data_IF_600768166382
#
_entry.id   IF_600768166382
#
_cell.length_a   1.000
_cell.length_b   1.000
_cell.length_c   1.000
_cell.angle_alpha   90.00
_cell.angle_beta   90.00
_cell.angle_gamma   90.00
#
_symmetry.space_group_name_H-M   'P 1'
#
loop_
_entity.id
_entity.type
_entity.pdbx_description
1 polymer ?
#
# COMPACT_ATOMS: atom_id res chain seq x y z
N UNK A 1 11.70 7.50 -10.38
CA UNK A 1 10.55 7.10 -10.26
C UNK A 1 9.91 6.63 -11.69
N UNK A 2 9.83 7.25 -13.01
CA UNK A 2 9.59 6.75 -13.67
C UNK A 2 10.47 5.93 -14.46
N UNK A 3 12.02 5.91 -14.68
CA UNK A 3 12.90 5.14 -15.47
C UNK A 3 12.69 4.04 -14.32
N UNK A 4 12.53 4.19 -13.06
CA UNK A 4 12.21 2.92 -12.55
C UNK A 4 10.92 1.64 -12.73
N UNK A 5 10.32 2.53 -13.45
CA UNK A 5 9.07 1.87 -13.69
C UNK A 5 9.27 0.97 -14.65
N UNK A 6 10.05 1.41 -16.00
CA UNK A 6 10.44 0.63 -17.05
C UNK A 6 11.21 -0.45 -16.29
N UNK A 7 12.77 0.29 -15.32
CA UNK A 7 13.30 -0.60 -15.09
C UNK A 7 13.70 -1.18 -14.02
N UNK A 8 12.67 -2.00 -13.32
CA UNK A 8 12.59 -1.98 -11.99
C UNK A 8 13.60 -3.31 -11.35
N UNK A 9 14.37 -3.63 -12.44
CA UNK A 9 15.35 -4.90 -11.96
C UNK A 9 16.58 -4.22 -12.06
N UNK A 10 17.07 -3.00 -12.58
CA UNK A 10 18.22 -2.60 -12.30
C UNK A 10 18.51 -1.68 -10.93
N UNK A 11 19.48 -2.02 -10.66
CA UNK A 11 20.73 -1.53 -9.25
C UNK A 11 20.68 -0.26 -9.01
N UNK A 12 19.33 0.17 -8.56
CA UNK A 12 18.98 1.65 -8.21
C UNK A 12 18.62 1.61 -6.68
N UNK A 13 18.83 2.70 -5.95
CA UNK A 13 18.11 2.70 -4.50
C UNK A 13 16.67 2.10 -4.52
N UNK A 14 15.94 2.19 -5.40
CA UNK A 14 14.38 1.93 -5.44
C UNK A 14 14.35 0.54 -5.33
N UNK A 15 15.16 -0.18 -6.47
CA UNK A 15 15.36 -1.76 -6.46
C UNK A 15 15.89 -2.39 -5.54
N UNK A 16 16.27 -1.85 -4.26
CA UNK A 16 17.08 -1.91 -2.95
C UNK A 16 15.77 -2.53 -1.90
N UNK A 17 14.83 -0.94 -2.01
CA UNK A 17 13.82 -0.78 -1.17
C UNK A 17 12.31 -2.06 -1.39
N UNK A 18 12.80 -1.96 -3.33
CA UNK A 18 11.11 -2.86 -3.66
C UNK A 18 12.08 -4.21 -4.76
N UNK A 19 12.27 -4.94 -4.00
CA UNK A 19 13.02 -5.99 -4.58
C UNK A 19 11.87 -6.96 -5.14
N UNK A 20 11.17 -6.47 -6.82
CA UNK A 20 10.41 -7.04 -7.23
C UNK A 20 10.80 -8.85 -7.63
N UNK A 21 9.92 -9.45 -7.22
CA UNK A 21 9.70 -10.92 -7.81
C UNK A 21 9.66 -11.25 -8.90
N UNK A 22 9.74 -11.94 -9.46
CA UNK A 22 9.25 -12.32 -11.63
C UNK A 22 7.61 -12.60 -11.24
N UNK A 23 7.08 -12.49 -12.63
CA UNK A 23 5.88 -12.91 -12.68
C UNK A 23 6.19 -14.88 -12.41
N UNK A 24 6.27 -15.59 -13.03
CA UNK A 24 6.50 -17.07 -13.24
C UNK A 24 6.76 -17.46 -11.15
N UNK A 25 7.35 -17.15 -10.73
CA UNK A 25 7.63 -17.50 -9.43
C UNK A 25 6.52 -16.78 -8.84
N UNK A 26 5.78 -15.77 -9.03
CA UNK A 26 4.64 -15.42 -8.15
C UNK A 26 3.11 -16.07 -9.03
N UNK A 27 3.27 -16.71 -10.07
CA UNK A 27 2.39 -17.36 -10.53
C UNK A 27 2.22 -18.71 -9.87
N UNK A 28 3.54 -18.95 -9.73
CA UNK A 28 3.73 -20.69 -9.18
C UNK A 28 3.48 -20.51 -7.60
N UNK A 29 3.52 -19.75 -6.88
CA UNK A 29 3.60 -19.29 -5.69
C UNK A 29 1.98 -19.27 -5.50
N UNK A 30 1.04 -18.53 -6.29
CA UNK A 30 -0.04 -18.26 -7.10
C UNK A 30 -1.02 -19.69 -6.38
N UNK A 31 -0.28 -20.78 -8.00
CA UNK A 31 -0.73 -22.09 -7.96
C UNK A 31 -0.67 -22.98 -6.68
N UNK A 32 0.37 -22.52 -5.38
CA UNK A 32 0.70 -23.33 -4.69
C UNK A 32 -0.42 -23.09 -3.64
N UNK A 33 -0.35 -21.87 -3.39
CA UNK A 33 -1.66 -20.96 -2.28
C UNK A 33 -3.01 -21.80 -2.58
N UNK A 34 -3.74 -22.04 -3.80
CA UNK A 34 -4.34 -22.78 -4.24
C UNK A 34 -4.64 -24.27 -3.85
N UNK A 35 -3.91 -24.80 -4.28
CA UNK A 35 -3.32 -25.92 -3.64
C UNK A 35 -3.29 -26.13 -1.98
N UNK A 36 -3.00 -25.44 -1.31
CA UNK A 36 -2.82 -25.35 0.06
C UNK A 36 -4.32 -25.03 0.57
N UNK A 37 -4.93 -24.24 -0.18
CA UNK A 37 -6.73 -24.06 -0.01
C UNK A 37 -7.11 -25.59 -0.24
N UNK A 38 -7.34 -25.81 -0.93
CA UNK A 38 -7.85 -27.05 -1.27
C UNK A 38 -7.40 -28.43 -0.17
N UNK A 39 -5.84 -28.34 0.00
CA UNK A 39 -5.69 -29.25 1.33
C UNK A 39 -6.62 -29.16 2.47
N UNK A 40 -6.62 -27.70 2.92
CA UNK A 40 -7.13 -27.09 4.03
C UNK A 40 -8.49 -27.55 3.97
N UNK A 41 -9.29 -27.23 2.76
CA UNK A 41 -10.78 -27.47 2.97
C UNK A 41 -11.11 -29.11 3.02
N UNK A 42 -10.22 -30.09 2.77
CA UNK A 42 -10.07 -31.59 2.67
C UNK A 42 -9.59 -31.66 3.91
N UNK A 43 -8.85 -31.24 4.78
CA UNK A 43 -8.93 -31.38 6.27
C UNK A 43 -10.04 -31.34 6.64
N UNK A 44 -10.72 -30.41 6.76
CA UNK A 44 -11.83 -29.74 7.69
C UNK A 44 -13.18 -30.66 7.25
N UNK A 45 -13.16 -31.01 5.78
CA UNK A 45 -14.36 -31.97 5.30
C UNK A 45 -14.20 -33.51 5.50
N UNK A 46 -12.84 -33.70 6.02
CA UNK A 46 -12.60 -35.25 6.35
C UNK A 46 -12.71 -35.21 7.97
N UNK A 47 -12.36 -33.92 8.78
CA UNK A 47 -13.39 -34.27 10.48
C UNK A 47 -14.55 -33.76 10.58
N UNK A 48 -15.27 -32.74 9.44
CA UNK A 48 -16.77 -33.01 9.73
C UNK A 48 -17.25 -34.28 9.28
N UNK A 49 -17.17 -35.02 8.12
CA UNK A 49 -16.86 -36.31 7.83
C UNK A 49 -17.05 -37.20 8.47
N UNK A 50 -15.82 -37.82 9.59
CA UNK A 50 -15.61 -38.20 10.57
C UNK A 50 -16.25 -38.18 11.70
N UNK A 51 -16.94 -37.21 11.89
CA UNK A 51 -17.92 -37.22 12.86
C UNK A 51 -19.10 -38.10 12.88
N UNK A 52 -19.62 -38.25 11.34
CA UNK A 52 -20.89 -38.70 11.10
C UNK A 52 -20.96 -40.11 11.14
N UNK A 53 -19.52 -40.61 10.91
CA UNK A 53 -19.28 -42.07 11.15
C UNK A 53 -18.89 -42.66 12.49
N UNK A 54 -18.90 -42.21 13.39
CA UNK A 54 -18.89 -42.18 14.72
C UNK A 54 -20.20 -42.30 15.36
N UNK A 55 -21.17 -41.65 14.60
CA UNK A 55 -22.21 -41.44 15.37
C UNK A 55 -22.95 -42.02 14.46
N UNK A 56 -23.11 -44.08 14.47
CA UNK A 56 -23.63 -44.86 13.81
C UNK A 56 -25.47 -45.05 14.70
N UNK A 57 -26.00 -43.74 15.11
CA UNK A 57 -27.70 -44.51 15.43
C UNK A 57 -28.58 -43.45 14.30
N UNK A 58 -29.87 -43.89 13.79
CA UNK A 58 -30.67 -43.42 13.25
C UNK A 58 -31.20 -42.32 14.27
N UNK A 59 -30.24 -40.61 14.02
CA UNK A 59 -30.91 -39.64 14.34
C UNK A 59 -30.96 -38.57 13.46
N UNK A 60 -31.85 -37.28 13.45
CA UNK A 60 -32.95 -36.50 12.91
C UNK A 60 -32.30 -35.72 13.04
N UNK A 61 -30.91 -35.30 13.27
CA UNK A 61 -30.32 -33.53 13.59
C UNK A 61 -29.49 -33.17 12.14
N UNK A 62 -29.65 -31.98 12.08
CA UNK A 62 -29.34 -31.65 10.78
C UNK A 62 -27.42 -31.57 11.06
N UNK A 63 -26.96 -32.39 10.15
CA UNK A 63 -25.55 -32.28 9.83
C UNK A 63 -24.58 -31.16 9.43
N UNK A 64 -23.60 -30.83 10.13
CA UNK A 64 -22.83 -29.84 9.82
C UNK A 64 -22.43 -29.53 8.16
N UNK A 65 -22.76 -28.80 7.54
CA UNK A 65 -22.41 -29.29 6.04
C UNK A 65 -21.12 -29.58 5.33
N UNK A 66 -20.60 -29.57 4.80
CA UNK A 66 -18.97 -29.87 4.39
C UNK A 66 -18.60 -28.09 3.48
N UNK A 67 -17.72 -27.88 3.53
CA UNK A 67 -17.06 -26.69 3.47
C UNK A 67 -16.74 -26.62 2.08
N UNK A 68 -17.33 -26.07 0.86
CA UNK A 68 -17.36 -25.72 -0.55
C UNK A 68 -15.53 -24.99 -0.71
N UNK A 69 -14.75 -25.79 -1.40
CA UNK A 69 -13.61 -25.39 -1.46
C UNK A 69 -13.80 -24.52 -3.12
N UNK A 70 -13.08 -23.16 -3.28
CA UNK A 70 -13.47 -22.46 -4.28
C UNK A 70 -13.02 -22.78 -5.32
N UNK A 71 -11.64 -23.85 -5.20
CA UNK A 71 -11.17 -24.29 -6.76
C UNK A 71 -11.11 -25.96 -6.84
N UNK A 72 -11.01 -26.03 -8.04
CA UNK A 72 -11.02 -27.58 -8.73
C UNK A 72 -9.64 -28.48 -8.07
N UNK A 73 -9.79 -29.70 -8.80
CA UNK A 73 -7.78 -30.76 -8.92
C UNK A 73 -7.28 -30.22 -9.67
N UNK A 74 -7.36 -28.84 -10.60
CA UNK A 74 -6.79 -28.64 -11.66
C UNK A 74 -6.62 -27.31 -11.30
N UNK A 75 -6.92 -26.76 -9.91
CA UNK A 75 -6.79 -25.07 -9.45
C UNK A 75 -7.42 -23.98 -10.18
N UNK A 76 -8.72 -24.60 -10.82
CA UNK A 76 -9.66 -23.01 -11.60
C UNK A 76 -10.38 -23.18 -10.27
N UNK A 77 -11.04 -21.98 -10.73
CA UNK A 77 -12.30 -21.68 -10.11
C UNK A 77 -13.33 -22.60 -10.21
N UNK A 78 -14.04 -22.77 -9.26
CA UNK A 78 -15.46 -23.51 -9.17
C UNK A 78 -16.68 -23.28 -8.43
N UNK A 79 -18.16 -23.55 -8.61
CA UNK A 79 -18.82 -23.01 -8.08
C UNK A 79 -19.13 -24.06 -7.28
N UNK A 80 -19.62 -23.70 -6.08
CA UNK A 80 -20.02 -24.67 -4.89
C UNK A 80 -21.04 -25.36 -5.25
N UNK A 81 -21.08 -26.63 -4.73
CA UNK A 81 -22.53 -27.90 -5.21
C UNK A 81 -23.31 -27.26 -4.40
N UNK A 82 -24.52 -27.90 -4.54
CA UNK A 82 -25.77 -27.72 -3.28
C UNK A 82 -25.41 -28.57 -2.33
N UNK A 83 -25.69 -27.67 -1.13
CA UNK A 83 -25.55 -28.67 0.45
C UNK A 83 -23.86 -28.03 0.50
N UNK A 84 -23.11 -27.61 -0.45
CA UNK A 84 -21.96 -27.10 0.46
C UNK A 84 -22.07 -25.70 1.17
N UNK A 85 -21.07 -25.02 1.86
CA UNK A 85 -20.50 -23.79 2.48
C UNK A 85 -19.25 -23.15 2.24
N UNK A 86 -19.57 -22.00 1.63
CA UNK A 86 -18.64 -21.16 1.25
C UNK A 86 -17.95 -20.57 2.53
N UNK A 87 -17.01 -20.08 2.18
CA UNK A 87 -16.02 -19.70 3.81
C UNK A 87 -16.60 -18.27 4.42
N UNK A 88 -17.27 -17.47 3.55
CA UNK A 88 -18.08 -15.99 4.07
C UNK A 88 -19.35 -16.83 4.32
N UNK A 89 -19.80 -17.91 4.30
CA UNK A 89 -21.41 -18.17 4.81
C UNK A 89 -21.41 -19.24 5.94
N UNK A 90 -19.75 -19.58 6.15
CA UNK A 90 -19.45 -20.85 7.50
C UNK A 90 -20.33 -20.18 8.51
N UNK A 91 -20.66 -18.66 8.70
CA UNK A 91 -20.99 -18.37 10.43
C UNK A 91 -21.55 -19.13 11.00
N UNK A 92 -22.02 -20.10 10.93
CA UNK A 92 -22.97 -20.66 11.84
C UNK A 92 -22.42 -21.87 12.85
N UNK A 93 -23.04 -21.49 14.52
CA UNK A 93 -22.36 -22.33 15.56
C UNK A 93 -23.25 -24.00 15.53
N UNK A 94 -22.02 -24.55 15.32
CA UNK A 94 -22.36 -26.08 15.25
C UNK A 94 -21.54 -26.62 16.43
N UNK A 95 -21.81 -25.75 17.95
CA UNK A 95 -21.08 -26.64 19.26
C UNK A 95 -22.32 -27.16 19.93
N UNK A 96 -21.97 -28.38 20.90
CA UNK A 96 -22.82 -29.38 21.14
C UNK A 96 -22.10 -28.69 22.87
N UNK A 97 -23.00 -28.91 23.63
CA UNK A 97 -23.08 -28.65 25.03
C UNK A 97 -21.98 -30.22 25.77
N UNK A 98 -20.63 -30.17 26.16
CA UNK A 98 -19.83 -31.33 26.22
C UNK A 98 -20.08 -32.15 27.56
N UNK A 99 -20.76 -32.85 27.38
CA UNK A 99 -20.90 -34.18 28.66
C UNK A 99 -19.57 -34.67 29.41
N UNK A 100 -19.84 -35.24 30.63
CA UNK A 100 -18.73 -35.52 31.44
C UNK A 100 -17.90 -36.75 31.18
N UNK A 101 -18.00 -36.89 29.59
CA UNK A 101 -17.23 -37.97 28.78
C UNK A 101 -16.06 -37.31 28.04
N UNK A 102 -16.54 -35.98 27.39
CA UNK A 102 -15.69 -34.89 26.31
C UNK A 102 -16.33 -35.07 25.16
N UNK A 103 -17.72 -35.99 25.25
CA UNK A 103 -18.34 -36.61 23.93
C UNK A 103 -19.27 -35.41 23.83
N UNK A 104 -19.87 -35.00 22.59
CA UNK A 104 -21.33 -34.25 22.22
C UNK A 104 -22.33 -35.51 22.30
N UNK A 105 -23.48 -35.22 23.04
CA UNK A 105 -24.56 -35.78 23.41
C UNK A 105 -25.52 -35.78 21.80
N UNK A 106 -25.83 -34.51 21.22
CA UNK A 106 -26.39 -34.23 19.93
C UNK A 106 -25.44 -34.74 18.72
N UNK A 107 -26.39 -35.20 17.57
CA UNK A 107 -25.70 -35.51 16.63
C UNK A 107 -25.46 -34.13 15.52
N UNK A 108 -24.32 -34.49 14.73
CA UNK A 108 -24.28 -32.82 14.04
C UNK A 108 -23.69 -31.75 14.27
N UNK A 109 -23.53 -31.97 15.65
CA UNK A 109 -22.70 -30.86 16.75
C UNK A 109 -21.58 -31.92 16.78
N UNK A 110 -20.06 -30.72 17.30
CA UNK A 110 -18.64 -30.65 17.22
C UNK A 110 -18.38 -29.95 18.65
N UNK A 111 -17.35 -30.61 19.42
CA UNK A 111 -17.10 -30.14 20.30
C UNK A 111 -16.60 -28.73 20.09
N UNK A 112 -16.85 -27.59 21.06
CA UNK A 112 -16.12 -26.54 21.19
C UNK A 112 -14.81 -25.73 20.73
N UNK A 113 -14.00 -27.25 21.39
CA UNK A 113 -12.54 -26.94 20.92
C UNK A 113 -12.20 -27.57 19.44
N UNK A 114 -13.13 -28.59 18.95
CA UNK A 114 -12.53 -29.13 17.30
C UNK A 114 -13.33 -28.09 16.67
N UNK A 115 -14.83 -27.71 17.05
CA UNK A 115 -15.06 -26.26 16.11
C UNK A 115 -13.96 -25.23 15.98
N UNK A 116 -13.66 -24.86 17.11
CA UNK A 116 -12.67 -23.71 17.14
C UNK A 116 -11.24 -23.99 16.10
N UNK A 117 -10.73 -25.31 15.87
CA UNK A 117 -10.29 -25.69 14.99
C UNK A 117 -10.16 -25.60 13.46
N UNK A 118 -11.57 -26.19 13.24
CA UNK A 118 -12.13 -26.11 11.97
C UNK A 118 -12.16 -24.32 11.49
N UNK A 119 -12.68 -23.38 12.55
CA UNK A 119 -12.94 -22.09 12.57
C UNK A 119 -11.86 -21.44 11.80
N UNK A 120 -10.78 -21.72 12.26
CA UNK A 120 -9.14 -21.54 12.52
C UNK A 120 -8.86 -21.92 11.11
N UNK A 121 -9.05 -22.85 10.53
CA UNK A 121 -9.04 -23.36 9.16
C UNK A 121 -9.36 -22.66 8.03
N UNK A 122 -11.25 -22.64 8.17
CA UNK A 122 -11.93 -21.66 7.52
C UNK A 122 -11.16 -20.32 7.17
N UNK A 123 -11.04 -19.65 8.14
CA UNK A 123 -10.63 -17.95 8.34
C UNK A 123 -8.80 -18.46 7.51
N UNK A 124 -8.02 -19.44 7.81
CA UNK A 124 -6.73 -19.12 6.81
C UNK A 124 -7.05 -19.72 5.60
N UNK A 125 -8.16 -20.64 5.28
CA UNK A 125 -8.60 -20.59 4.07
C UNK A 125 -8.91 -19.69 2.94
N UNK A 126 -9.84 -18.73 4.19
CA UNK A 126 -10.26 -17.31 3.37
C UNK A 126 -8.93 -16.00 3.26
N UNK A 127 -8.33 -16.69 4.44
CA UNK A 127 -7.20 -15.21 4.08
C UNK A 127 -6.39 -15.46 3.21
N UNK A 128 -5.91 -16.96 2.55
CA UNK A 128 -5.27 -17.23 1.47
C UNK A 128 -5.77 -17.09 0.59
N UNK A 129 -7.27 -17.05 0.26
CA UNK A 129 -7.94 -17.13 -1.16
C UNK A 129 -8.04 -15.49 -1.29
N UNK A 130 -8.46 -14.87 -0.25
CA UNK A 130 -8.52 -13.19 -0.53
C UNK A 130 -7.16 -12.45 -0.78
N UNK A 131 -6.86 -13.10 0.30
CA UNK A 131 -5.34 -11.36 0.08
C UNK A 131 -4.31 -11.90 -0.61
N UNK A 132 -4.01 -13.32 -0.97
CA UNK A 132 -2.39 -13.78 -1.39
C UNK A 132 -2.43 -12.92 -3.30
N UNK A 133 -3.77 -13.15 -3.81
CA UNK A 133 -3.74 -12.58 -4.75
C UNK A 133 -3.05 -10.85 -5.08
N UNK A 134 -3.25 -10.19 -4.05
CA UNK A 134 -3.00 -9.12 -3.74
C UNK A 134 -1.60 -8.73 -3.40
N UNK A 135 -1.23 -9.60 -2.28
CA UNK A 135 0.02 -10.24 -1.91
C UNK A 135 1.34 -9.82 -2.65
N UNK A 136 1.11 -11.20 -4.41
CA UNK A 136 1.48 -11.19 -5.45
C UNK A 136 1.99 -10.41 -6.03
N UNK A 137 0.48 -9.36 -6.17
CA UNK A 137 0.80 -8.24 -7.10
C UNK A 137 1.78 -6.99 -6.16
N UNK A 138 1.65 -7.33 -5.16
CA UNK A 138 3.17 -6.27 -4.37
C UNK A 138 4.31 -7.26 -4.52
N UNK A 139 4.49 -8.38 -4.66
CA UNK A 139 5.65 -8.93 -4.56
C UNK A 139 5.69 -8.57 -6.11
N UNK A 140 5.51 -8.92 -7.16
CA UNK A 140 6.42 -8.40 -8.47
C UNK A 140 5.89 -7.34 -8.98
N UNK A 141 5.48 -6.06 -8.08
CA UNK A 141 5.69 -5.11 -8.03
C UNK A 141 4.51 -4.36 -9.19
N UNK A 142 3.62 -5.40 -9.67
CA UNK A 142 2.74 -4.75 -10.85
C UNK A 142 2.41 -3.27 -9.77
N UNK A 143 1.61 -3.75 -9.28
CA UNK A 143 0.79 -2.52 -8.37
C UNK A 143 1.45 -1.13 -8.06
N UNK A 144 2.59 -1.51 -7.65
CA UNK A 144 3.66 -0.35 -7.57
C UNK A 144 3.87 0.29 -8.50
N UNK A 145 4.70 -0.83 -9.35
CA UNK A 145 4.69 0.09 -11.14
C UNK A 145 3.49 0.89 -11.80
N UNK A 146 2.21 0.40 -11.17
CA UNK A 146 1.11 0.81 -11.63
C UNK A 146 0.79 2.26 -11.18
N UNK A 147 1.09 2.11 -9.38
CA UNK A 147 1.23 3.53 -8.70
C UNK A 147 2.27 4.75 -8.97
N UNK A 148 3.00 4.58 -9.41
CA UNK A 148 4.51 5.04 -9.89
C UNK A 148 4.13 5.79 -10.96
N UNK A 149 3.58 4.83 -12.22
CA UNK A 149 3.38 4.94 -13.19
C UNK A 149 2.43 6.34 -13.62
N UNK A 150 1.01 6.20 -12.67
CA UNK A 150 0.37 6.68 -12.65
C UNK A 150 0.52 7.88 -12.02
N UNK A 151 1.58 8.41 -10.82
CA UNK A 151 1.86 9.53 -10.51
C UNK A 151 2.99 10.22 -11.52
N UNK A 152 3.82 9.44 -11.83
CA UNK A 152 4.82 10.14 -13.22
C UNK A 152 4.12 10.94 -14.25
N UNK A 153 3.05 9.97 -14.62
CA UNK A 153 2.18 10.52 -15.86
C UNK A 153 1.34 11.59 -15.36
N UNK A 154 0.35 11.52 -13.95
CA UNK A 154 -0.54 12.60 -13.79
C UNK A 154 -0.39 13.81 -13.17
N UNK A 155 0.78 13.67 -12.06
CA UNK A 155 1.25 14.66 -10.87
C UNK A 155 2.71 15.63 -11.59
N UNK A 156 3.61 14.94 -11.97
CA UNK A 156 4.67 15.49 -12.24
C UNK A 156 4.77 16.64 -13.22
N UNK A 157 4.11 16.64 -13.90
CA UNK A 157 4.26 17.52 -14.84
C UNK A 157 3.38 18.93 -14.34
N UNK A 158 2.77 18.43 -13.34
CA UNK A 158 2.11 19.61 -13.02
C UNK A 158 2.98 20.57 -12.08
N UNK A 159 3.33 19.38 -11.06
CA UNK A 159 4.28 19.61 -10.29
C UNK A 159 5.31 20.91 -10.94
N UNK A 160 5.58 20.01 -12.10
CA UNK A 160 7.01 20.84 -12.40
C UNK A 160 7.20 21.90 -13.67
N UNK A 161 5.49 22.27 -14.12
CA UNK A 161 5.35 23.39 -14.41
C UNK A 161 5.18 24.58 -13.03
N UNK A 162 4.67 24.26 -11.99
CA UNK A 162 3.96 25.26 -10.56
C UNK A 162 5.72 25.25 -10.25
N UNK A 163 6.79 24.35 -10.15
CA UNK A 163 8.08 24.91 -9.52
C UNK A 163 8.83 25.51 -10.35
N UNK A 164 8.40 25.70 -11.65
CA UNK A 164 8.94 26.46 -13.37
C UNK A 164 8.39 28.15 -12.88
N UNK A 165 7.51 27.94 -12.17
CA UNK A 165 6.48 29.40 -12.39
C UNK A 165 7.20 29.88 -10.90
N UNK A 166 7.36 29.06 -9.44
CA UNK A 166 7.57 29.84 -8.66
C UNK A 166 9.16 30.32 -8.63
N UNK A 167 10.40 29.51 -9.12
CA UNK A 167 11.48 29.76 -9.57
C UNK A 167 12.08 30.56 -10.52
N UNK A 168 10.92 30.88 -11.40
CA UNK A 168 10.99 32.32 -12.02
C UNK A 168 10.42 33.54 -11.54
N UNK A 169 9.74 33.33 -10.19
CA UNK A 169 9.45 34.32 -9.24
C UNK A 169 10.43 34.86 -8.67
N UNK A 170 11.29 34.04 -7.82
CA UNK A 170 12.09 33.85 -6.86
C UNK A 170 13.57 34.37 -8.06
N UNK A 171 13.68 34.27 -9.03
CA UNK A 171 14.92 34.82 -10.02
C UNK A 171 14.20 36.73 -10.10
N UNK A 172 13.23 36.56 -10.88
CA UNK A 172 12.83 38.42 -10.42
C UNK A 172 12.73 38.78 -9.40
N UNK A 173 12.78 38.65 -8.14
CA UNK A 173 12.57 39.27 -7.21
C UNK A 173 13.76 39.49 -6.64
N UNK A 174 14.74 38.50 -6.90
CA UNK A 174 16.45 38.11 -6.37
C UNK A 174 17.12 39.11 -7.19
N UNK A 175 16.79 38.96 -8.13
CA UNK A 175 17.41 40.30 -9.39
C UNK A 175 16.75 41.78 -9.47
N UNK A 176 15.54 42.04 -9.18
CA UNK A 176 14.83 43.58 -8.52
C UNK A 176 15.84 43.58 -7.33
N UNK A 177 16.01 42.95 -6.09
CA UNK A 177 16.26 43.50 -4.85
C UNK A 177 17.87 43.90 -5.18
N UNK A 178 18.80 42.92 -6.28
CA UNK A 178 19.99 43.51 -6.46
C UNK A 178 19.73 44.85 -7.56
N UNK A 179 19.49 45.00 -8.40
CA UNK A 179 19.32 46.32 -9.02
C UNK A 179 18.98 47.66 -7.91
N UNK A 180 17.77 47.31 -7.23
CA UNK A 180 17.18 48.63 -5.84
C UNK A 180 18.25 48.32 -5.64
N UNK A 181 19.39 47.93 -4.95
CA UNK A 181 20.15 47.89 -4.28
C UNK A 181 21.65 48.49 -5.07
N UNK A 182 22.20 48.66 -6.16
CA UNK A 182 23.01 49.39 -6.81
C UNK A 182 23.00 50.24 -7.26
N UNK A 183 21.43 50.10 -7.75
CA UNK A 183 20.94 52.40 -8.04
C UNK A 183 20.89 52.65 -6.45
N UNK A 184 20.61 52.55 -5.55
CA UNK A 184 20.58 52.97 -4.07
C UNK A 184 22.17 53.50 -4.17
N UNK A 185 23.26 52.82 -3.80
CA UNK A 185 24.17 52.83 -3.75
C UNK A 185 25.07 53.78 -4.66
N UNK A 186 24.34 54.34 -5.84
CA UNK A 186 25.04 55.35 -7.11
C UNK A 186 24.26 56.38 -6.53
N UNK A 187 23.01 56.44 -5.99
CA UNK A 187 22.35 57.86 -5.62
C UNK A 187 23.27 57.92 -4.23
N UNK A 188 23.24 57.47 -3.58
CA UNK A 188 23.92 57.59 -2.40
C UNK A 188 25.30 58.24 -2.23
N UNK A 189 26.24 57.69 -3.31
CA UNK A 189 27.33 58.20 -3.48
C UNK A 189 27.22 59.37 -4.21
N UNK A 190 26.35 59.58 -5.06
CA UNK A 190 26.12 60.77 -5.78
C UNK A 190 25.91 62.29 -5.03
N UNK A 191 24.75 62.34 -4.09
CA UNK A 191 24.02 62.97 -3.18
C UNK A 191 25.59 63.24 -1.90
N UNK A 192 26.43 62.48 -1.42
CA UNK A 192 27.70 62.31 -0.66
C UNK A 192 28.76 63.27 -1.78
N UNK A 193 28.98 62.97 -2.93
CA UNK A 193 29.43 63.96 -3.58
C UNK A 193 29.02 65.16 -3.53
N UNK A 194 28.05 65.81 -4.08
CA UNK A 194 27.16 66.53 -4.04
C UNK A 194 27.45 67.85 -2.62
N UNK A 195 27.38 66.87 -1.50
CA UNK A 195 27.41 67.45 0.21
C UNK A 195 28.79 67.75 0.39
N UNK A 196 29.98 67.26 -0.50
CA UNK A 196 31.67 67.43 -0.27
C UNK A 196 31.92 68.92 -1.23
N UNK A 197 31.21 68.68 -2.64
CA UNK A 197 31.04 69.84 -3.26
C UNK A 197 30.49 71.19 -2.77
N UNK A 198 29.37 71.20 -1.91
CA UNK A 198 28.63 72.22 -1.78
C UNK A 198 29.60 72.54 -0.54
N UNK A 199 30.21 71.40 0.69
CA UNK A 199 30.99 71.92 1.67
C UNK A 199 32.40 72.45 1.34
N UNK A 200 32.64 72.05 -0.12
CA UNK A 200 34.17 72.93 -0.62
C UNK A 200 33.87 74.26 -1.07
N UNK A 201 32.72 74.55 -2.03
CA UNK A 201 32.30 75.96 -1.88
C UNK A 201 31.88 76.48 -1.03
N UNK A 202 31.18 76.33 -0.15
CA UNK A 202 31.21 76.94 1.53
C UNK A 202 32.46 78.03 2.36
N UNK A 203 32.84 76.35 1.95
CA UNK A 203 34.85 77.16 2.61
C UNK A 203 35.36 77.38 1.59
N UNK A 204 34.97 77.84 0.57
CA UNK A 204 36.07 78.35 -0.25
C UNK A 204 35.28 80.60 -0.67
N UNK A 205 34.11 80.21 -0.19
CA UNK A 205 33.44 81.39 -0.19
C UNK A 205 33.91 82.10 1.17
N UNK A 206 34.05 81.76 2.47
CA UNK A 206 34.31 81.49 3.76
C UNK A 206 35.54 82.20 3.49
N UNK A 207 36.48 81.36 2.89
CA UNK A 207 37.65 81.56 2.61
C UNK A 207 38.24 83.36 2.16
N UNK A 208 37.14 83.55 0.97
CA UNK A 208 37.40 84.66 0.21
C UNK A 208 36.98 85.89 0.73
N UNK A 209 35.83 85.67 1.72
CA UNK A 209 35.76 86.91 2.42
C UNK A 209 36.32 87.22 3.36
N UNK A 210 37.65 86.83 3.49
CA UNK A 210 38.47 86.99 4.83
C UNK A 210 39.93 87.91 4.39
N UNK A 211 40.48 87.74 2.89
CA UNK A 211 41.61 88.36 2.50
C UNK A 211 41.49 89.97 2.14
N UNK A 212 42.06 90.85 3.40
CA UNK A 212 42.01 91.73 2.56
C UNK A 212 42.67 92.38 1.81
#
# INVERSE_FOLDING_TARGET
>A
MGEWVHNSRAETSLSNILPCVDEQTTNLTLYQSKEVIVQLVNVVNTAISSQVKTVSYNQSGALMPPLCSPYDSWMHKRQCEPGEVSFVNASKNYTCAVSDSGLCGTAGEVTPEVYNQLVAAVNASYALDHYTPFLLNLQNCQFVKGAFNSITTFFCPRLKLDLRMVTAGLGLLSSGVMLCLILWVLYANRSRREEVFAKQHGVKTAVVAQTP
#
